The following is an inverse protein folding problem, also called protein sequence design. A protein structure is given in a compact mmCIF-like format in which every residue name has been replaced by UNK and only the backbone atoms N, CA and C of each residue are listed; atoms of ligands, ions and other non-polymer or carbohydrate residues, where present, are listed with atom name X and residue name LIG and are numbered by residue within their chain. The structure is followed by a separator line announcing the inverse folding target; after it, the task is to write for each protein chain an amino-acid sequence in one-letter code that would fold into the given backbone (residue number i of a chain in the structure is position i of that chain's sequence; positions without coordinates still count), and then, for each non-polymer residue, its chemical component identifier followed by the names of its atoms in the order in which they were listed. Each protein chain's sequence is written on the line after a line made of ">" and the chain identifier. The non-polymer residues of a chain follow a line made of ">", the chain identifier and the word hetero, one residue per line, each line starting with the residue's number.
data_IF_694604621020
#
_entry.id   IF_694604621020
#
_cell.length_a   1.000
_cell.length_b   1.000
_cell.length_c   1.000
_cell.angle_alpha   90.00
_cell.angle_beta   90.00
_cell.angle_gamma   90.00
#
_symmetry.space_group_name_H-M   'P 1'
#
loop_
_entity.id
_entity.type
_entity.pdbx_description
1 polymer ?
#
# COMPACT_ATOMS: atom_id res chain seq x y z
N UNK A 1 -7.20 3.19 11.25
CA UNK A 1 -6.01 2.71 11.49
C UNK A 1 -5.01 3.72 11.23
N UNK A 2 -3.98 3.81 11.45
CA UNK A 2 -2.63 4.56 11.28
C UNK A 2 -1.48 3.98 10.12
N UNK A 3 -1.23 3.83 8.69
CA UNK A 3 -0.32 3.55 8.24
C UNK A 3 1.11 4.61 8.69
N UNK A 4 1.98 3.32 9.68
CA UNK A 4 3.13 4.43 9.74
C UNK A 4 4.41 4.54 8.24
N UNK A 5 5.23 5.65 8.75
CA UNK A 5 6.47 6.07 7.88
C UNK A 5 7.35 4.95 7.42
N UNK A 6 7.46 3.71 8.02
CA UNK A 6 8.45 2.77 7.56
C UNK A 6 7.42 1.55 7.03
N UNK A 7 6.27 1.50 7.31
CA UNK A 7 5.10 0.66 6.88
C UNK A 7 4.81 1.24 5.22
N UNK A 8 4.74 2.49 5.38
CA UNK A 8 4.09 3.47 3.61
C UNK A 8 5.88 3.11 2.64
N UNK A 9 7.12 3.11 3.60
CA UNK A 9 8.19 3.15 2.92
C UNK A 9 8.31 1.46 2.39
N UNK A 10 7.99 0.74 3.33
CA UNK A 10 8.04 -0.87 2.95
C UNK A 10 7.17 -1.39 2.05
N UNK A 11 6.06 -0.40 1.68
CA UNK A 11 4.87 -0.60 0.32
C UNK A 11 5.62 -0.29 -0.63
N UNK A 12 6.25 1.11 -0.72
CA UNK A 12 7.30 1.67 -1.72
C UNK A 12 8.19 1.26 -2.63
N UNK A 13 8.82 0.42 -1.60
CA UNK A 13 9.98 -0.85 -1.92
C UNK A 13 9.46 -1.67 -2.59
N UNK A 14 8.23 -2.88 -1.80
CA UNK A 14 7.88 -3.62 -2.84
C UNK A 14 6.90 -3.05 -4.25
N UNK A 15 6.69 -1.94 -4.22
CA UNK A 15 6.23 -1.50 -5.32
C UNK A 15 7.35 -1.30 -6.51
N UNK A 16 8.03 -1.11 -5.62
CA UNK A 16 9.71 -1.13 -7.03
C UNK A 16 10.01 -2.11 -6.98
N UNK A 17 10.51 -2.92 -6.78
CA UNK A 17 10.51 -4.47 -6.57
C UNK A 17 10.14 -5.19 -7.76
N UNK A 18 8.77 -5.04 -7.54
CA UNK A 18 7.75 -5.63 -8.44
C UNK A 18 7.44 -4.71 -9.74
N UNK A 19 8.17 -3.92 -9.89
CA UNK A 19 8.19 -2.65 -10.90
C UNK A 19 6.94 -2.36 -11.40
N UNK A 20 6.22 -2.14 -10.75
CA UNK A 20 4.80 -1.59 -10.71
C UNK A 20 4.37 -0.12 -10.94
N UNK A 21 3.49 0.41 -11.13
CA UNK A 21 2.92 1.53 -11.51
C UNK A 21 1.94 2.00 -10.35
N UNK A 22 2.08 2.96 -9.91
CA UNK A 22 1.26 3.22 -8.73
C UNK A 22 -0.42 2.75 -8.68
N UNK A 23 -0.92 2.52 -9.76
CA UNK A 23 -2.21 2.14 -10.30
C UNK A 23 -2.14 0.73 -10.50
N UNK A 24 -0.83 0.24 -10.64
CA UNK A 24 -1.40 -1.40 -10.71
C UNK A 24 -1.45 -2.29 -9.34
N UNK A 25 -0.51 -1.48 -8.63
CA UNK A 25 -0.35 -1.29 -7.25
C UNK A 25 -1.26 -1.23 -6.31
N UNK A 26 -2.23 -0.17 -6.51
CA UNK A 26 -3.52 -0.28 -5.97
C UNK A 26 -4.69 -1.29 -6.21
N UNK A 27 -4.53 -1.39 -7.69
CA UNK A 27 -5.24 -2.71 -8.43
C UNK A 27 -5.11 -3.83 -7.99
N UNK A 28 -3.51 -4.35 -7.26
CA UNK A 28 -3.50 -5.29 -6.79
C UNK A 28 -3.75 -5.86 -5.23
N UNK A 29 -3.88 -4.47 -4.32
CA UNK A 29 -3.88 -4.16 -3.38
C UNK A 29 -5.39 -4.68 -2.99
N UNK A 30 -6.44 -4.14 -4.07
CA UNK A 30 -7.57 -3.92 -3.94
C UNK A 30 -8.55 -2.61 -3.60
N UNK A 31 -7.73 -1.56 -4.23
CA UNK A 31 -8.36 -0.06 -3.37
C UNK A 31 -8.27 0.75 -4.64
N UNK A 32 -8.68 1.78 -4.37
CA UNK A 32 -7.91 3.07 -5.54
C UNK A 32 -7.20 3.70 -5.69
N UNK A 33 -6.59 4.10 -6.82
CA UNK A 33 -5.42 4.81 -7.00
C UNK A 33 -5.21 5.95 -6.37
N UNK A 34 -6.21 6.86 -5.94
CA UNK A 34 -6.18 8.26 -5.35
C UNK A 34 -6.07 7.56 -3.32
N UNK A 35 -6.65 6.16 -3.66
CA UNK A 35 -6.07 6.35 -2.11
C UNK A 35 -4.54 5.22 -1.57
N UNK A 36 -4.35 4.85 -2.62
CA UNK A 36 -2.98 4.70 -2.76
C UNK A 36 -1.84 5.24 -2.68
N UNK A 37 -1.95 6.57 -2.86
CA UNK A 37 -1.34 7.57 -2.56
C UNK A 37 -1.28 8.37 -1.47
N UNK A 38 -2.10 8.03 -0.46
CA UNK A 38 -2.26 7.97 1.25
C UNK A 38 -1.70 6.92 2.12
N UNK A 39 -1.69 5.92 0.99
CA UNK A 39 -0.80 4.27 1.41
C UNK A 39 0.36 4.64 1.49
N UNK A 40 1.04 5.34 0.36
CA UNK A 40 2.31 5.53 0.13
C UNK A 40 3.05 5.90 1.08
N UNK A 41 2.46 7.38 1.15
CA UNK A 41 2.89 8.50 2.13
C UNK A 41 2.81 8.52 3.78
N UNK A 42 1.74 7.61 3.87
CA UNK A 42 1.58 7.03 5.40
C UNK A 42 0.32 8.15 5.99
N UNK A 43 -0.20 7.91 6.96
CA UNK A 43 -1.23 8.88 7.79
C UNK A 43 -2.71 7.64 7.88
N UNK A 44 -3.48 8.36 7.93
CA UNK A 44 -4.68 8.06 8.87
C UNK A 44 -5.76 7.22 7.41
N UNK A 45 -6.19 6.01 7.69
CA UNK A 45 -6.67 5.06 6.88
C UNK A 45 -7.79 4.54 7.57
N UNK A 46 -9.29 4.32 6.67
CA UNK A 46 -9.73 3.48 6.83
C UNK A 46 -9.35 1.70 7.26
N UNK A 47 -9.98 1.29 8.38
CA UNK A 47 -9.84 -0.10 8.50
C UNK A 47 -9.44 -1.33 7.75
N UNK A 48 -10.51 -1.76 6.61
CA UNK A 48 -10.10 -2.23 5.49
C UNK A 48 -9.11 -1.98 4.42
N UNK A 49 -8.89 -1.07 4.35
CA UNK A 49 -7.86 -0.64 3.64
C UNK A 49 -6.69 -0.30 4.42
N UNK A 50 -6.08 -0.72 5.48
CA UNK A 50 -5.37 -0.98 6.58
C UNK A 50 -5.04 -2.22 6.20
N UNK A 51 -5.82 -2.93 6.64
CA UNK A 51 -5.91 -4.42 6.13
C UNK A 51 -5.28 -5.06 4.99
N UNK A 52 -6.20 -4.82 3.78
CA UNK A 52 -5.75 -4.86 2.52
C UNK A 52 -4.52 -4.31 1.96
N UNK A 53 -3.90 -2.99 2.75
CA UNK A 53 -2.55 -2.57 2.64
C UNK A 53 -1.58 -3.90 3.04
N UNK A 54 -1.57 -3.85 4.54
CA UNK A 54 -0.57 -5.09 5.26
C UNK A 54 -0.66 -6.57 4.51
N UNK A 55 -1.89 -7.06 4.13
CA UNK A 55 -1.71 -8.09 3.94
C UNK A 55 -0.98 -7.95 2.51
N UNK A 56 -1.55 -7.51 1.40
CA UNK A 56 -0.48 -7.40 0.43
C UNK A 56 0.83 -7.37 0.70
N UNK A 57 1.13 -6.39 1.49
CA UNK A 57 2.69 -6.32 2.27
C UNK A 57 3.31 -7.75 2.22
N UNK A 58 2.60 -8.60 3.46
CA UNK A 58 2.87 -9.50 3.98
C UNK A 58 2.95 -10.61 3.01
N UNK A 59 2.66 -11.03 1.46
CA UNK A 59 2.43 -12.08 0.82
C UNK A 59 4.30 -11.74 0.71
N UNK A 60 4.94 -13.01 0.74
CA UNK A 60 5.98 -12.89 0.00
C UNK A 60 5.44 -13.64 -1.59
N UNK A 61 6.44 -12.78 -2.75
CA UNK A 61 6.41 -13.66 -3.66
C UNK A 61 8.11 -13.97 -4.26
#
# INVERSE_FOLDING_TARGET
>A
MQITQDQARAIRRKQADMQLTAKATALQIGITPHTYAKVATGGNVKNTIYVKAMQWLAKDY
#
